data_IF_315532974895
#
_entry.id   IF_315532974895
#
_cell.length_a   1.000
_cell.length_b   1.000
_cell.length_c   1.000
_cell.angle_alpha   90.00
_cell.angle_beta   90.00
_cell.angle_gamma   90.00
#
_symmetry.space_group_name_H-M   'P 1'
#
loop_
_entity.id
_entity.type
_entity.pdbx_description
1 polymer ?
#
# COMPACT_ATOMS: atom_id res chain seq x y z
N UNK A 1 -16.81 -16.23 -26.63
CA UNK A 1 -15.94 -16.02 -25.52
C UNK A 1 -15.65 -14.05 -24.93
N UNK A 2 -15.49 -14.41 -23.32
CA UNK A 2 -15.06 -12.56 -22.92
C UNK A 2 -13.70 -12.29 -23.73
N UNK A 3 -13.44 -11.23 -24.59
CA UNK A 3 -12.61 -10.66 -25.20
C UNK A 3 -12.05 -9.58 -24.29
N UNK A 4 -10.56 -9.80 -24.88
CA UNK A 4 -9.68 -8.28 -23.96
C UNK A 4 -10.11 -7.49 -24.65
N UNK A 5 -10.33 -6.35 -24.11
CA UNK A 5 -11.16 -4.74 -24.39
C UNK A 5 -9.47 -3.64 -24.35
N UNK A 6 -8.63 -3.92 -25.57
CA UNK A 6 -7.70 -3.22 -25.60
C UNK A 6 -7.33 -1.84 -25.93
N UNK A 7 -9.00 -1.63 -25.82
CA UNK A 7 -8.74 0.19 -25.28
C UNK A 7 -9.32 0.64 -24.05
N UNK A 8 -9.73 -0.22 -23.24
CA UNK A 8 -10.14 0.19 -21.91
C UNK A 8 -8.83 -0.34 -21.46
N UNK A 9 -7.60 -1.02 -21.43
CA UNK A 9 -6.30 -1.60 -21.11
C UNK A 9 -5.24 0.02 -21.23
N UNK A 10 -5.63 0.04 -22.56
CA UNK A 10 -4.49 1.55 -23.25
C UNK A 10 -4.52 2.88 -22.71
N UNK A 11 -6.01 2.97 -22.10
CA UNK A 11 -6.59 4.05 -21.36
C UNK A 11 -6.00 3.99 -19.94
N UNK A 12 -6.47 2.89 -19.27
CA UNK A 12 -5.80 2.78 -17.74
C UNK A 12 -3.90 2.67 -17.82
N UNK A 13 -3.37 2.43 -18.75
CA UNK A 13 -2.06 2.08 -19.02
C UNK A 13 -1.62 3.65 -18.84
N UNK A 14 -1.88 4.34 -19.82
CA UNK A 14 -1.65 5.78 -20.28
C UNK A 14 -2.19 6.67 -18.59
N UNK A 15 -3.04 6.59 -17.89
CA UNK A 15 -3.16 7.13 -16.53
C UNK A 15 -1.83 6.26 -15.68
N UNK A 16 -1.50 5.19 -15.50
CA UNK A 16 -0.55 4.63 -14.90
C UNK A 16 0.68 5.39 -15.61
N UNK A 17 1.04 5.65 -16.58
CA UNK A 17 2.17 6.51 -16.81
C UNK A 17 2.36 7.67 -16.44
N UNK A 18 1.05 8.54 -16.38
CA UNK A 18 1.08 10.14 -15.44
C UNK A 18 1.17 9.89 -14.30
N UNK A 19 0.14 8.96 -13.52
CA UNK A 19 0.54 9.41 -12.39
C UNK A 19 1.58 8.43 -11.69
N UNK A 20 2.53 7.70 -12.28
CA UNK A 20 3.79 7.32 -12.10
C UNK A 20 4.69 8.84 -12.07
N UNK A 21 4.51 9.18 -13.05
CA UNK A 21 4.97 10.58 -13.41
C UNK A 21 4.77 11.60 -12.35
N UNK A 22 3.37 12.26 -11.82
CA UNK A 22 3.01 12.53 -10.77
C UNK A 22 4.05 12.43 -9.93
N UNK A 23 4.14 11.45 -9.08
CA UNK A 23 4.54 10.43 -7.89
C UNK A 23 5.92 11.07 -8.04
N UNK A 24 6.36 10.83 -9.41
CA UNK A 24 7.98 11.25 -9.56
C UNK A 24 8.05 12.55 -9.12
N UNK A 25 7.46 13.36 -9.80
CA UNK A 25 7.15 14.86 -9.60
C UNK A 25 7.15 15.45 -8.22
N UNK A 26 6.17 14.79 -7.06
CA UNK A 26 6.07 14.89 -5.53
C UNK A 26 7.22 14.71 -5.07
N UNK A 27 8.14 14.11 -5.18
CA UNK A 27 9.27 13.35 -4.68
C UNK A 27 10.22 13.96 -4.98
N UNK A 28 10.29 14.46 -6.08
CA UNK A 28 11.32 15.47 -6.43
C UNK A 28 11.07 17.56 -5.92
N UNK A 29 9.81 17.61 -6.10
CA UNK A 29 9.27 18.86 -5.70
C UNK A 29 9.50 18.91 -4.45
N UNK A 30 8.79 18.32 -3.55
CA UNK A 30 8.41 18.37 -2.18
C UNK A 30 9.56 17.33 -0.96
N UNK A 31 9.46 15.96 -1.56
CA UNK A 31 10.12 15.50 -0.12
C UNK A 31 11.52 15.45 0.01
N UNK A 32 12.34 15.28 -1.89
CA UNK A 32 13.48 15.32 -1.56
C UNK A 32 13.87 17.01 -1.50
N UNK A 33 13.04 18.26 -1.07
CA UNK A 33 14.27 19.33 -0.94
C UNK A 33 13.67 19.39 0.62
N UNK A 34 12.72 18.63 1.46
CA UNK A 34 12.50 18.52 2.48
C UNK A 34 13.65 17.63 3.23
N UNK A 35 13.59 16.76 2.90
CA UNK A 35 14.93 15.38 3.45
C UNK A 35 15.94 15.89 3.60
N UNK A 36 16.64 16.78 1.85
CA UNK A 36 17.57 17.39 2.30
C UNK A 36 18.32 18.40 2.81
N UNK A 37 17.17 19.26 3.20
CA UNK A 37 16.97 20.24 3.88
C UNK A 37 17.44 19.87 5.62
N UNK A 38 17.10 18.82 6.22
CA UNK A 38 16.95 18.51 7.07
C UNK A 38 18.45 17.84 7.89
N UNK A 39 18.57 18.63 8.49
CA UNK A 39 20.48 18.04 9.65
C UNK A 39 19.69 16.98 10.75
N UNK A 40 20.99 15.93 10.39
CA UNK A 40 21.12 14.22 10.81
C UNK A 40 19.83 14.28 12.18
N UNK A 41 19.39 12.93 11.72
CA UNK A 41 18.25 13.00 12.37
C UNK A 41 17.36 12.87 13.71
N UNK A 42 18.36 12.80 14.47
CA UNK A 42 18.84 12.76 15.90
C UNK A 42 19.63 14.13 16.84
N UNK A 43 19.76 14.87 16.26
CA UNK A 43 21.22 15.99 16.93
C UNK A 43 20.11 17.20 17.34
N UNK A 44 18.24 17.20 16.88
CA UNK A 44 18.02 18.57 17.14
C UNK A 44 16.59 18.06 18.46
N UNK A 45 16.26 19.65 18.96
CA UNK A 45 15.39 19.39 19.81
C UNK A 45 14.33 18.77 19.37
N UNK A 46 13.09 18.03 19.89
CA UNK A 46 11.72 17.34 19.90
C UNK A 46 10.65 17.92 18.78
N UNK A 47 10.95 19.42 18.88
CA UNK A 47 10.12 20.36 18.44
C UNK A 47 10.26 20.22 16.76
N UNK A 48 11.61 20.64 16.45
CA UNK A 48 12.48 20.23 14.90
C UNK A 48 12.01 19.13 14.50
N UNK A 49 11.89 18.04 15.10
CA UNK A 49 11.47 17.01 14.52
C UNK A 49 10.12 16.51 14.43
N UNK A 50 9.43 17.43 15.25
CA UNK A 50 7.84 17.03 15.07
C UNK A 50 7.35 18.08 13.50
N UNK A 51 8.18 19.34 13.49
CA UNK A 51 7.97 20.09 12.60
C UNK A 51 8.13 19.70 11.60
N UNK A 52 9.51 18.65 11.04
CA UNK A 52 9.81 18.06 9.73
C UNK A 52 8.75 16.90 9.62
N UNK A 53 8.39 16.26 10.75
CA UNK A 53 7.38 15.34 10.07
C UNK A 53 6.01 15.60 10.01
N UNK A 54 5.44 16.87 10.63
CA UNK A 54 4.69 17.63 10.15
C UNK A 54 4.17 17.79 8.55
N UNK A 55 5.57 18.35 7.82
CA UNK A 55 6.15 18.80 6.77
C UNK A 55 6.19 17.93 5.26
N UNK A 56 6.58 16.50 6.29
CA UNK A 56 6.42 15.46 5.14
C UNK A 56 5.15 14.86 4.84
N UNK A 57 4.29 14.90 5.74
CA UNK A 57 3.12 14.02 6.24
C UNK A 57 1.80 14.06 5.02
N UNK A 58 1.98 15.30 4.89
CA UNK A 58 0.84 16.00 3.63
C UNK A 58 1.42 15.24 1.93
N UNK A 59 2.62 15.40 1.81
CA UNK A 59 3.33 14.75 0.44
C UNK A 59 3.40 13.55 0.84
N UNK A 60 4.00 13.14 1.60
CA UNK A 60 3.74 10.77 1.92
C UNK A 60 2.19 10.95 1.78
N UNK A 61 1.18 11.71 2.20
CA UNK A 61 -0.14 11.20 2.14
C UNK A 61 -0.67 11.30 0.16
N UNK A 62 -0.12 12.60 -0.20
CA UNK A 62 -0.80 12.37 -1.31
C UNK A 62 0.63 11.05 -2.12
N UNK A 63 1.73 10.75 -2.32
CA UNK A 63 2.26 9.49 -3.07
C UNK A 63 1.88 8.59 -2.20
N UNK A 64 1.41 8.29 -1.10
CA UNK A 64 0.79 6.56 -0.63
C UNK A 64 -0.60 7.10 -1.36
N UNK A 65 -1.45 7.49 -1.87
CA UNK A 65 -2.84 7.41 -2.10
C UNK A 65 -2.34 7.47 -3.88
N UNK A 66 -1.47 8.30 -4.38
CA UNK A 66 -1.48 7.68 -6.05
C UNK A 66 -0.48 6.72 -5.66
N UNK A 67 -0.01 5.59 -4.94
CA UNK A 67 0.52 4.56 -5.39
C UNK A 67 -0.71 3.23 -5.21
N UNK A 68 -1.27 4.04 -3.95
CA UNK A 68 -2.70 2.69 -4.18
C UNK A 68 -3.08 2.71 -5.16
N UNK A 69 -3.58 4.04 -5.76
CA UNK A 69 -4.27 3.99 -7.33
C UNK A 69 -3.41 3.70 -8.55
N UNK A 70 -2.46 3.89 -8.62
CA UNK A 70 -1.42 3.48 -9.70
C UNK A 70 -1.43 1.46 -9.75
N UNK A 71 -1.31 1.09 -8.54
CA UNK A 71 -0.82 -0.26 -8.36
C UNK A 71 -2.44 -1.09 -8.10
N UNK A 72 -3.27 -0.89 -6.94
CA UNK A 72 -4.78 -1.35 -6.88
C UNK A 72 -5.63 -1.00 -8.04
N UNK A 73 -6.03 0.27 -8.26
CA UNK A 73 -7.14 0.31 -9.15
C UNK A 73 -6.59 0.43 -10.54
N UNK A 74 -5.43 1.24 -11.14
CA UNK A 74 -4.87 1.03 -12.47
C UNK A 74 -3.74 -1.16 -13.09
N UNK A 75 -2.79 -0.95 -12.15
CA UNK A 75 -2.16 -1.93 -12.59
C UNK A 75 -2.57 -3.53 -12.39
N UNK A 76 -3.17 -3.68 -11.27
CA UNK A 76 -4.24 -5.27 -10.86
C UNK A 76 -5.48 -4.93 -12.24
N UNK A 77 -6.14 -4.18 -12.49
CA UNK A 77 -7.53 -4.29 -13.08
C UNK A 77 -6.71 -4.45 -14.95
N UNK A 78 -5.27 -3.97 -15.20
CA UNK A 78 -5.06 -4.33 -16.32
C UNK A 78 -4.49 -5.67 -16.38
N UNK A 79 -3.56 -6.17 -14.97
CA UNK A 79 -3.26 -7.27 -15.54
C UNK A 79 -4.71 -8.37 -15.49
N UNK A 80 -5.67 -8.27 -14.29
CA UNK A 80 -7.13 -8.89 -14.42
C UNK A 80 -8.01 -9.11 -15.87
N UNK A 81 -7.69 -8.13 -16.92
CA UNK A 81 -7.92 -7.70 -18.21
C UNK A 81 -7.26 -8.61 -19.13
N UNK A 82 -5.88 -8.67 -19.03
CA UNK A 82 -4.90 -9.02 -19.63
C UNK A 82 -5.27 -11.09 -19.53
N UNK A 83 -5.41 -11.11 -18.08
CA UNK A 83 -5.26 -12.70 -17.66
C UNK A 83 -7.06 -13.43 -17.72
N UNK A 84 -7.97 -12.34 -18.21
CA UNK A 84 -9.29 -12.47 -18.46
C UNK A 84 -10.00 -13.14 -16.89
N UNK A 85 -9.30 -12.59 -15.57
CA UNK A 85 -9.73 -13.01 -14.57
C UNK A 85 -11.12 -11.70 -14.10
N UNK A 86 -11.97 -12.61 -14.15
CA UNK A 86 -13.51 -11.97 -13.59
C UNK A 86 -13.94 -11.19 -12.06
N UNK A 87 -12.86 -11.27 -11.64
CA UNK A 87 -12.55 -10.96 -10.10
C UNK A 87 -12.13 -9.77 -9.85
N UNK A 88 -12.73 -9.12 -9.69
CA UNK A 88 -12.18 -7.30 -9.99
C UNK A 88 -12.11 -7.10 -8.17
N UNK A 89 -12.32 -7.51 -7.47
CA UNK A 89 -12.46 -7.43 -5.77
C UNK A 89 -11.29 -6.80 -5.70
N UNK A 90 -10.24 -6.03 -6.09
CA UNK A 90 -8.97 -5.54 -5.28
C UNK A 90 -8.61 -4.93 -3.91
N UNK A 91 -9.62 -4.09 -3.65
CA UNK A 91 -10.09 -3.14 -2.64
C UNK A 91 -11.79 -2.49 -2.47
N UNK A 92 -12.25 -1.68 -1.36
CA UNK A 92 -13.58 -1.71 -1.31
C UNK A 92 -13.39 -0.40 -0.53
N UNK A 93 -14.25 0.37 -0.24
CA UNK A 93 -14.69 1.92 0.80
C UNK A 93 -14.17 2.04 1.40
N UNK A 94 -12.55 1.74 1.84
CA UNK A 94 -12.29 1.90 2.99
C UNK A 94 -11.49 3.01 3.27
N UNK A 95 -12.26 3.96 2.84
CA UNK A 95 -11.95 5.56 2.98
C UNK A 95 -13.26 6.27 3.78
N UNK A 96 -14.26 5.22 3.90
CA UNK A 96 -15.07 5.16 4.66
C UNK A 96 -15.61 4.26 5.56
N UNK A 97 -14.61 3.52 6.21
CA UNK A 97 -14.35 2.94 7.35
C UNK A 97 -14.33 3.67 8.47
N UNK A 98 -15.54 2.84 9.56
CA UNK A 98 -15.74 3.76 11.01
C UNK A 98 -14.64 3.19 11.67
N UNK A 99 -14.29 2.18 11.95
CA UNK A 99 -12.69 1.77 12.66
C UNK A 99 -12.00 1.76 12.12
N UNK A 100 -10.51 1.37 12.63
CA UNK A 100 -9.60 1.02 11.74
C UNK A 100 -9.11 -0.23 11.33
N UNK A 101 -10.02 -1.55 12.51
CA UNK A 101 -9.97 -2.69 11.62
C UNK A 101 -10.89 -3.20 10.40
N UNK A 102 -12.13 -2.24 10.12
CA UNK A 102 -12.54 -2.27 8.87
C UNK A 102 -12.02 -1.21 7.83
N UNK A 103 -10.81 -0.62 8.28
CA UNK A 103 -9.86 0.31 7.00
C UNK A 103 -8.25 -0.78 6.34
N UNK A 104 -8.47 -2.12 7.75
CA UNK A 104 -7.71 -2.99 7.29
C UNK A 104 -8.11 -3.77 6.18
N UNK A 105 -9.31 -3.97 6.91
CA UNK A 105 -9.78 -5.42 5.64
C UNK A 105 -10.41 -4.91 4.31
N UNK A 106 -10.42 -3.30 4.34
CA UNK A 106 -11.81 -3.23 3.00
C UNK A 106 -9.75 -2.41 1.96
N UNK A 107 -8.67 -2.12 2.41
CA UNK A 107 -7.91 -1.53 1.73
C UNK A 107 -7.23 -2.71 0.74
N UNK A 108 -6.99 -3.34 1.20
CA UNK A 108 -5.86 -4.71 0.89
C UNK A 108 -6.75 -6.15 0.95
N UNK A 109 -7.65 -6.28 -0.36
CA UNK A 109 -8.63 -7.62 0.14
C UNK A 109 -7.80 -8.63 -0.48
N UNK A 110 -7.26 -8.96 -1.62
CA UNK A 110 -6.10 -10.00 -1.72
C UNK A 110 -5.05 -10.43 -0.67
N UNK A 111 -4.61 -9.41 0.08
CA UNK A 111 -3.67 -9.73 1.75
C UNK A 111 -4.62 -10.29 2.91
N UNK A 112 -6.09 -9.65 2.38
CA UNK A 112 -6.36 -9.71 3.75
C UNK A 112 -7.16 -11.11 3.83
N UNK A 113 -7.38 -11.58 2.36
CA UNK A 113 -8.52 -12.83 2.16
C UNK A 113 -7.41 -13.82 2.19
N UNK A 114 -6.07 -13.65 1.65
CA UNK A 114 -4.57 -14.70 2.10
C UNK A 114 -4.54 -14.44 3.43
N UNK A 115 -4.45 -13.67 4.32
CA UNK A 115 -3.70 -13.88 5.61
C UNK A 115 -5.10 -14.63 6.08
N UNK A 116 -6.19 -13.88 6.30
CA UNK A 116 -7.11 -14.99 7.08
C UNK A 116 -7.87 -16.71 6.78
N UNK A 117 -7.13 -16.79 5.19
CA UNK A 117 -7.22 -18.19 4.54
C UNK A 117 -6.09 -19.39 5.07
N UNK A 118 -4.90 -18.62 5.21
CA UNK A 118 -3.51 -19.47 5.29
C UNK A 118 -2.79 -18.96 7.06
N UNK A 119 -2.96 -18.20 7.60
CA UNK A 119 -3.10 -17.63 8.77
C UNK A 119 -4.22 -17.76 9.88
N UNK A 120 -4.87 -17.29 9.91
CA UNK A 120 -6.38 -17.07 10.70
C UNK A 120 -7.02 -18.59 10.86
N UNK A 121 -7.37 -18.79 10.29
CA UNK A 121 -8.26 -20.35 10.20
C UNK A 121 -7.66 -21.31 10.80
N UNK A 122 -6.37 -21.35 10.58
CA UNK A 122 -5.41 -22.42 10.29
C UNK A 122 -5.17 -22.37 12.73
N UNK A 123 -4.66 -21.29 12.55
CA UNK A 123 -4.24 -21.24 13.64
C UNK A 123 -6.19 -21.50 14.81
N UNK A 124 -6.89 -21.06 14.15
CA UNK A 124 -8.09 -21.32 15.09
C UNK A 124 -8.53 -22.49 14.99
N UNK A 125 -8.11 -23.26 14.27
CA UNK A 125 -8.50 -24.87 13.58
C UNK A 125 -7.80 -26.10 14.65
N UNK A 126 -6.23 -25.30 15.24
CA UNK A 126 -5.16 -25.50 16.29
C UNK A 126 -5.84 -25.37 17.71
N UNK A 127 -6.64 -24.75 17.66
CA UNK A 127 -6.86 -24.29 19.13
C UNK A 127 -6.91 -23.24 19.83
N UNK A 128 -5.94 -22.44 19.09
CA UNK A 128 -5.36 -21.31 19.37
C UNK A 128 -6.47 -20.10 19.58
N UNK A 129 -6.05 -19.57 20.80
CA UNK A 129 -7.27 -18.18 21.03
C UNK A 129 -7.44 -17.23 19.86
N UNK A 130 -8.36 -16.64 19.98
CA UNK A 130 -8.58 -15.45 19.16
C UNK A 130 -7.57 -14.28 18.87
N UNK A 131 -7.40 -13.28 20.31
CA UNK A 131 -6.34 -12.80 20.23
C UNK A 131 -4.88 -13.73 19.54
N UNK A 132 -4.23 -14.19 20.43
CA UNK A 132 -3.21 -14.74 19.66
C UNK A 132 -3.17 -15.07 18.27
N UNK A 133 -4.12 -15.46 17.52
CA UNK A 133 -4.15 -15.99 16.28
C UNK A 133 -4.24 -14.27 15.04
N UNK A 134 -4.54 -13.41 16.07
CA UNK A 134 -4.81 -11.81 15.69
C UNK A 134 -2.96 -11.11 15.72
N UNK A 135 -2.93 -11.44 16.74
CA UNK A 135 -0.92 -11.51 17.04
C UNK A 135 -0.54 -11.69 16.15
N UNK A 136 -0.45 -12.89 16.16
CA UNK A 136 0.63 -13.92 14.60
C UNK A 136 0.29 -13.26 13.44
N UNK A 137 -1.01 -12.96 13.14
CA UNK A 137 -1.62 -12.22 11.99
C UNK A 137 -0.39 -11.07 11.27
N UNK A 138 -0.95 -10.00 12.74
CA UNK A 138 0.14 -8.89 12.71
C UNK A 138 1.48 -8.94 12.51
N UNK A 139 2.28 -10.56 13.20
CA UNK A 139 3.43 -9.97 13.32
C UNK A 139 3.94 -10.60 11.73
N UNK A 140 3.58 -11.58 11.38
CA UNK A 140 3.93 -12.27 9.94
C UNK A 140 3.67 -10.75 9.17
N UNK A 141 2.21 -9.93 9.06
CA UNK A 141 2.23 -8.81 8.34
C UNK A 141 3.99 -7.87 8.33
N UNK A 142 3.97 -7.78 9.96
CA UNK A 142 4.61 -7.01 10.14
C UNK A 142 6.94 -7.21 9.52
N UNK A 143 7.14 -8.85 9.22
CA UNK A 143 7.83 -9.51 9.13
C UNK A 143 7.65 -9.57 7.14
N UNK A 144 6.88 -9.77 6.93
CA UNK A 144 6.75 -8.51 5.27
C UNK A 144 6.78 -7.76 4.87
N UNK A 145 6.72 -6.48 5.86
CA UNK A 145 6.99 -5.32 5.10
C UNK A 145 8.42 -5.18 5.54
N UNK A 146 9.29 -5.67 6.84
CA UNK A 146 10.44 -5.72 6.85
C UNK A 146 11.41 -6.04 6.07
N UNK A 147 10.94 -7.21 5.53
CA UNK A 147 11.49 -7.82 4.24
C UNK A 147 11.56 -7.35 2.90
N UNK A 148 10.56 -6.77 2.76
CA UNK A 148 10.33 -5.73 1.64
C UNK A 148 11.35 -4.21 1.85
N UNK A 149 11.09 -3.95 2.64
CA UNK A 149 12.22 -2.79 2.89
C UNK A 149 13.84 -3.09 2.73
N UNK A 150 13.97 -4.52 3.29
CA UNK A 150 15.22 -4.54 3.92
C UNK A 150 15.68 -5.04 2.06
N UNK A 151 15.25 -5.48 1.30
CA UNK A 151 15.29 -5.75 -0.32
C UNK A 151 15.36 -4.55 -0.90
N UNK A 152 14.40 -3.69 -0.71
CA UNK A 152 14.29 -2.58 -1.56
C UNK A 152 15.50 -1.53 -1.23
N UNK A 153 16.13 -1.66 0.34
CA UNK A 153 16.83 -0.93 0.33
C UNK A 153 18.55 -1.93 0.53
N UNK A 154 18.26 -2.72 0.06
CA UNK A 154 19.82 -3.57 -0.33
C UNK A 154 20.50 -3.73 -2.08
N UNK A 155 19.18 -3.36 -2.66
CA UNK A 155 19.32 -3.02 -4.14
C UNK A 155 19.67 -1.93 -4.56
N UNK A 156 19.43 -0.94 -3.99
CA UNK A 156 20.14 0.30 -4.60
C UNK A 156 21.94 0.72 -4.04
#
# INVERSE_FOLDING_TARGET
MPSVRKGCVFRRFIRLIIFTGLIGFIIEQYINPIVKNSQHPLKGNLLYALERVLKLSVPNLYVWLCMFYCFFHLWLNILAELLRFGDREFYKDWWNAKTVEEYWKMWNMPVHKWMVRHIYFPCLRNGIPKGLAIFIAFFVSAVFHEVCFFIFFFLD
#
